data_IF_667065524815
#
_entry.id   IF_667065524815
#
_cell.length_a   1.000
_cell.length_b   1.000
_cell.length_c   1.000
_cell.angle_alpha   90.00
_cell.angle_beta   90.00
_cell.angle_gamma   90.00
#
_symmetry.space_group_name_H-M   'P 1'
#
loop_
_entity.id
_entity.type
_entity.pdbx_description
1 polymer ?
#
# COMPACT_ATOMS: atom_id res chain seq x y z
N UNK A 1 -15.23 -82.57 15.56
CA UNK A 1 -13.76 -81.54 15.44
C UNK A 1 -14.53 -80.89 14.49
N UNK A 2 -15.09 -79.14 15.09
CA UNK A 2 -15.62 -78.24 14.48
C UNK A 2 -14.79 -77.07 14.21
N UNK A 3 -14.02 -76.68 13.39
CA UNK A 3 -12.93 -75.62 12.91
C UNK A 3 -14.48 -74.21 12.78
N UNK A 4 -14.72 -73.55 13.83
CA UNK A 4 -15.04 -71.96 14.01
C UNK A 4 -13.88 -70.94 12.90
N UNK A 5 -14.48 -70.62 11.31
CA UNK A 5 -14.20 -69.64 11.21
C UNK A 5 -14.72 -68.55 11.76
N UNK A 6 -13.77 -67.57 12.25
CA UNK A 6 -13.77 -66.26 12.87
C UNK A 6 -14.03 -65.23 11.39
N UNK A 7 -15.04 -64.60 11.18
CA UNK A 7 -15.02 -63.32 9.87
C UNK A 7 -15.03 -62.32 11.44
N UNK A 8 -13.72 -61.58 10.48
CA UNK A 8 -13.09 -59.97 11.01
C UNK A 8 -13.69 -59.46 10.15
N UNK A 9 -14.74 -58.71 10.46
CA UNK A 9 -15.58 -57.16 9.96
C UNK A 9 -14.37 -56.13 10.00
N UNK A 10 -13.89 -56.10 9.26
CA UNK A 10 -12.67 -54.74 9.11
C UNK A 10 -14.02 -53.35 8.91
N UNK A 11 -14.73 -52.70 9.81
CA UNK A 11 -15.37 -51.25 9.15
C UNK A 11 -14.56 -50.48 9.21
N UNK A 12 -14.55 -49.70 8.16
CA UNK A 12 -13.34 -49.23 7.36
C UNK A 12 -14.23 -47.29 7.56
N UNK A 13 -14.12 -46.54 8.99
CA UNK A 13 -14.63 -45.81 8.88
C UNK A 13 -14.25 -44.52 7.96
N UNK A 14 -14.55 -44.32 6.93
CA UNK A 14 -13.86 -43.15 6.14
C UNK A 14 -14.29 -41.66 6.83
N UNK A 15 -13.20 -41.53 7.54
CA UNK A 15 -13.11 -39.97 7.62
C UNK A 15 -13.46 -39.03 6.52
N UNK A 16 -14.68 -38.45 7.03
CA UNK A 16 -15.13 -37.26 6.37
C UNK A 16 -13.87 -36.42 6.80
N UNK A 17 -13.28 -35.93 6.08
CA UNK A 17 -12.45 -34.67 6.17
C UNK A 17 -13.08 -33.55 5.39
N UNK A 18 -14.04 -32.80 6.50
CA UNK A 18 -14.71 -31.98 6.31
C UNK A 18 -13.73 -30.23 6.05
N UNK A 19 -12.92 -30.19 4.56
CA UNK A 19 -12.66 -29.24 4.21
C UNK A 19 -13.56 -27.99 5.10
N UNK A 20 -13.51 -27.46 5.79
CA UNK A 20 -13.68 -26.08 5.91
C UNK A 20 -13.54 -25.14 5.14
N UNK A 21 -14.18 -24.60 4.23
CA UNK A 21 -14.40 -23.33 3.23
C UNK A 21 -14.20 -21.80 4.37
N UNK A 22 -13.07 -21.97 4.93
CA UNK A 22 -12.32 -20.92 5.75
C UNK A 22 -11.93 -19.72 4.58
N UNK A 23 -13.14 -18.81 4.82
CA UNK A 23 -13.46 -17.15 3.87
C UNK A 23 -12.02 -16.94 3.87
N UNK A 24 -12.12 -15.93 2.92
CA UNK A 24 -10.21 -15.05 3.05
C UNK A 24 -10.60 -14.59 3.70
N UNK A 25 -9.40 -13.56 4.64
CA UNK A 25 -9.25 -13.18 5.37
C UNK A 25 -9.42 -11.96 5.27
N UNK A 26 -10.19 -10.87 5.90
CA UNK A 26 -10.50 -9.60 6.19
C UNK A 26 -8.61 -8.97 6.26
N UNK A 27 -8.80 -7.85 5.46
CA UNK A 27 -7.79 -6.95 5.19
C UNK A 27 -8.30 -5.81 6.18
N UNK A 28 -6.99 -6.43 7.11
CA UNK A 28 -6.90 -5.41 8.74
C UNK A 28 -5.34 -4.56 8.86
N UNK A 29 -5.65 -4.19 10.01
CA UNK A 29 -3.69 -3.47 10.06
C UNK A 29 -3.37 -4.23 10.65
N UNK A 30 -3.88 -5.62 11.63
CA UNK A 30 -2.64 -6.39 11.65
C UNK A 30 -3.01 -8.11 10.67
N UNK A 31 -3.57 -7.67 9.48
CA UNK A 31 -2.85 -9.07 8.63
C UNK A 31 -1.68 -8.76 7.93
N UNK A 32 -0.84 -10.13 8.30
CA UNK A 32 0.47 -10.26 7.51
C UNK A 32 0.69 -10.28 6.22
N UNK A 33 0.78 -9.55 5.59
CA UNK A 33 1.26 -9.69 3.87
C UNK A 33 2.67 -10.93 3.54
N UNK A 34 2.74 -11.58 2.61
CA UNK A 34 3.54 -12.41 2.50
C UNK A 34 4.77 -11.77 1.93
N UNK A 35 5.94 -12.35 1.86
CA UNK A 35 7.38 -11.65 1.94
C UNK A 35 7.21 -12.29 0.67
N UNK A 36 7.42 -11.24 -0.31
CA UNK A 36 7.67 -11.42 -1.53
C UNK A 36 7.33 -9.93 -2.73
N UNK A 37 7.43 -10.33 -3.65
CA UNK A 37 7.11 -9.42 -5.16
C UNK A 37 5.84 -9.75 -5.47
N UNK A 38 4.75 -8.59 -5.81
CA UNK A 38 3.52 -8.84 -6.44
C UNK A 38 3.56 -7.88 -7.56
N UNK A 39 3.49 -8.96 -9.14
CA UNK A 39 3.79 -7.87 -10.24
C UNK A 39 2.60 -7.52 -10.65
N UNK A 40 0.90 -8.06 -9.64
CA UNK A 40 -0.14 -7.24 -10.40
C UNK A 40 -0.99 -7.04 -9.11
N UNK A 41 -1.68 -6.00 -9.18
CA UNK A 41 -2.83 -5.56 -8.11
C UNK A 41 -3.48 -6.81 -7.67
N UNK A 42 -3.96 -7.52 -8.19
CA UNK A 42 -4.18 -8.81 -8.06
C UNK A 42 -4.02 -9.33 -7.13
N UNK A 43 -2.69 -10.20 -7.78
CA UNK A 43 -1.84 -10.97 -6.65
C UNK A 43 -1.68 -10.04 -5.15
N UNK A 44 -1.76 -9.14 -5.25
CA UNK A 44 -1.67 -7.86 -3.99
C UNK A 44 -3.14 -8.47 -3.06
N UNK A 45 -3.81 -8.53 -3.90
CA UNK A 45 -5.73 -8.43 -3.53
C UNK A 45 -5.63 -9.74 -2.83
N UNK A 46 -4.91 -10.05 -3.28
CA UNK A 46 -4.71 -11.88 -2.75
C UNK A 46 -3.94 -11.92 -1.84
N UNK A 47 -2.88 -11.44 -1.55
CA UNK A 47 -1.88 -11.65 -0.77
C UNK A 47 -1.01 -12.72 -1.30
N UNK A 48 -1.49 -12.83 -2.67
CA UNK A 48 -0.04 -13.92 -3.22
C UNK A 48 1.13 -13.57 -3.89
N UNK A 49 1.89 -13.16 -3.29
CA UNK A 49 2.79 -12.54 -4.32
C UNK A 49 3.31 -13.49 -5.38
N UNK A 50 3.54 -13.07 -6.84
CA UNK A 50 4.05 -13.74 -7.72
C UNK A 50 5.61 -14.62 -8.04
N UNK A 51 6.10 -13.81 -6.75
CA UNK A 51 7.71 -14.51 -6.35
C UNK A 51 7.67 -14.33 -4.79
N UNK A 52 7.94 -15.45 -4.34
CA UNK A 52 7.94 -15.81 -2.77
C UNK A 52 9.17 -14.99 -2.01
N UNK A 53 9.48 -14.46 -1.05
CA UNK A 53 10.83 -14.08 0.07
C UNK A 53 11.65 -15.08 -0.13
N UNK A 54 11.27 -16.31 -0.47
CA UNK A 54 12.44 -17.62 -0.34
C UNK A 54 12.89 -17.52 -2.21
N UNK A 55 12.57 -17.38 -2.96
CA UNK A 55 12.77 -17.46 -4.57
C UNK A 55 13.35 -15.81 -4.98
N UNK A 56 13.25 -15.24 -4.15
CA UNK A 56 14.44 -13.87 -4.38
C UNK A 56 15.41 -13.02 -3.81
N UNK A 57 16.60 -13.04 -4.35
CA UNK A 57 17.43 -12.11 -4.02
C UNK A 57 17.07 -10.73 -3.80
N UNK A 58 17.21 -9.61 -2.78
CA UNK A 58 16.61 -7.97 -3.56
C UNK A 58 18.04 -7.69 -2.78
N UNK A 59 18.70 -6.32 -3.18
CA UNK A 59 19.44 -5.27 -2.69
C UNK A 59 18.40 -4.31 -2.72
N UNK A 60 18.16 -3.37 -1.54
CA UNK A 60 16.89 -2.29 -0.99
C UNK A 60 17.58 -1.65 0.29
N UNK A 61 17.14 -0.35 0.39
CA UNK A 61 17.39 0.36 1.61
C UNK A 61 15.98 1.21 2.26
N UNK A 62 15.92 1.02 3.10
CA UNK A 62 15.06 1.18 3.73
C UNK A 62 15.14 2.67 4.63
N UNK A 63 14.29 3.92 3.94
CA UNK A 63 14.49 5.05 4.84
C UNK A 63 14.19 5.27 6.04
N UNK A 64 14.98 5.61 7.10
CA UNK A 64 14.43 5.37 8.34
C UNK A 64 13.23 6.47 9.28
N UNK A 65 13.06 7.30 8.32
CA UNK A 65 12.05 8.47 8.56
C UNK A 65 11.05 8.18 7.86
N UNK A 66 10.78 8.30 6.70
CA UNK A 66 9.92 8.07 5.86
C UNK A 66 9.42 6.61 5.78
N UNK A 67 10.35 5.37 6.12
CA UNK A 67 9.83 4.32 6.32
C UNK A 67 10.01 3.83 4.58
N UNK A 68 10.07 4.52 3.35
CA UNK A 68 9.90 3.97 2.27
C UNK A 68 11.32 3.42 1.98
N UNK A 69 10.91 2.33 0.78
CA UNK A 69 12.06 1.27 0.36
C UNK A 69 12.68 2.07 -1.01
N UNK A 70 13.89 1.48 -0.93
CA UNK A 70 14.07 1.87 -2.18
C UNK A 70 15.36 0.99 -2.86
N UNK A 71 14.38 0.05 -3.79
CA UNK A 71 15.15 -1.17 -4.63
C UNK A 71 16.29 -0.78 -5.51
N UNK A 72 17.20 -1.22 -5.74
CA UNK A 72 18.32 -1.30 -6.75
C UNK A 72 17.75 -2.54 -7.49
N UNK A 73 17.91 -3.85 -6.68
CA UNK A 73 18.00 -5.03 -7.77
C UNK A 73 16.78 -6.06 -6.96
N UNK A 74 16.18 -6.95 -7.89
CA UNK A 74 15.42 -8.09 -7.31
C UNK A 74 15.75 -9.33 -8.76
N UNK A 75 16.25 -10.31 -7.93
CA UNK A 75 16.98 -11.44 -8.99
C UNK A 75 16.12 -12.71 -8.36
N UNK A 76 15.88 -13.38 -9.38
CA UNK A 76 15.95 -14.99 -8.95
C UNK A 76 16.88 -15.22 -8.50
N UNK A 77 16.72 -16.35 -7.81
CA UNK A 77 17.63 -17.87 -6.53
C UNK A 77 18.40 -18.27 -8.25
N UNK A 78 17.29 -18.99 -8.85
CA UNK A 78 17.36 -20.26 -9.33
C UNK A 78 17.58 -19.74 -10.39
N UNK A 79 17.35 -18.95 -11.11
CA UNK A 79 17.69 -18.94 -12.67
C UNK A 79 18.94 -17.46 -12.46
N UNK A 80 19.07 -16.61 -11.74
CA UNK A 80 19.27 -15.22 -11.41
C UNK A 80 19.59 -14.18 -12.37
N UNK A 81 18.24 -14.35 -12.98
CA UNK A 81 17.34 -13.37 -13.74
C UNK A 81 16.85 -12.33 -13.18
N UNK A 82 17.11 -11.14 -13.58
CA UNK A 82 16.57 -9.99 -12.61
C UNK A 82 15.22 -9.83 -13.06
N UNK A 83 14.37 -9.59 -12.10
CA UNK A 83 12.65 -9.28 -12.18
C UNK A 83 13.06 -7.39 -12.69
N UNK A 84 12.21 -7.18 -13.19
CA UNK A 84 12.51 -5.48 -14.35
C UNK A 84 11.47 -5.09 -13.26
N UNK A 85 12.05 -3.82 -12.30
CA UNK A 85 11.60 -3.06 -11.36
C UNK A 85 10.06 -2.34 -11.89
N UNK A 86 10.29 -1.92 -12.91
CA UNK A 86 8.98 -1.45 -13.58
C UNK A 86 7.75 -2.24 -13.54
N UNK A 87 8.04 -3.21 -13.47
CA UNK A 87 6.96 -3.81 -14.08
C UNK A 87 5.88 -4.69 -12.19
N UNK A 88 6.66 -3.94 -11.28
CA UNK A 88 6.47 -4.59 -9.75
C UNK A 88 5.55 -3.88 -9.80
N UNK A 89 4.42 -4.08 -8.93
CA UNK A 89 3.19 -3.12 -8.76
C UNK A 89 3.33 -2.91 -6.99
N UNK A 90 4.05 -3.77 -6.23
CA UNK A 90 4.58 -3.89 -4.85
C UNK A 90 5.17 -4.77 -4.24
N UNK A 91 5.38 -4.77 -3.02
CA UNK A 91 6.59 -5.59 -2.04
C UNK A 91 5.80 -6.06 -0.84
N UNK A 92 5.80 -7.31 -0.43
CA UNK A 92 5.60 -7.28 0.95
C UNK A 92 7.46 -7.69 1.42
N UNK A 93 7.65 -6.97 2.89
CA UNK A 93 8.70 -6.72 3.67
C UNK A 93 8.08 -7.70 5.15
N UNK A 94 8.67 -8.72 5.89
CA UNK A 94 8.35 -8.75 6.89
C UNK A 94 6.68 -8.45 7.84
N UNK A 95 5.80 -9.12 6.61
CA UNK A 95 4.89 -8.80 6.81
C UNK A 95 4.21 -7.25 6.45
N UNK A 96 4.59 -6.33 6.24
CA UNK A 96 4.10 -5.16 5.84
C UNK A 96 4.08 -4.72 4.36
N UNK A 97 3.30 -4.62 3.45
CA UNK A 97 2.99 -4.24 2.16
C UNK A 97 3.21 -2.51 1.76
N UNK A 98 4.40 -2.50 0.84
CA UNK A 98 4.62 -1.44 -0.28
C UNK A 98 4.09 -1.19 -1.57
N UNK A 99 3.82 -0.68 -1.94
CA UNK A 99 3.77 -0.05 -3.20
C UNK A 99 4.46 0.93 -3.82
N UNK A 100 4.51 0.63 -4.68
CA UNK A 100 5.47 1.33 -5.96
C UNK A 100 4.82 2.71 -6.36
N UNK A 101 6.17 3.74 -6.18
CA UNK A 101 5.62 5.20 -6.55
C UNK A 101 6.46 5.81 -7.47
N UNK A 102 5.39 6.21 -8.34
CA UNK A 102 6.50 7.20 -9.47
C UNK A 102 7.09 8.57 -8.44
N UNK A 103 8.21 8.92 -8.80
CA UNK A 103 8.63 10.25 -8.17
C UNK A 103 8.67 11.16 -9.52
N UNK A 104 8.24 12.32 -9.40
CA UNK A 104 8.81 13.21 -10.36
C UNK A 104 10.43 13.45 -10.83
N UNK A 105 11.10 13.04 -9.95
CA UNK A 105 12.72 12.83 -9.59
C UNK A 105 13.13 11.42 -9.28
N UNK A 106 13.43 10.30 -10.06
CA UNK A 106 13.80 8.86 -9.32
C UNK A 106 15.00 9.45 -9.78
N UNK A 107 15.88 8.45 -8.67
CA UNK A 107 17.62 8.05 -9.00
C UNK A 107 17.66 7.05 -9.78
N UNK A 108 18.04 7.14 -10.86
CA UNK A 108 18.13 6.33 -12.20
C UNK A 108 18.75 4.64 -11.56
N UNK A 109 18.28 3.78 -11.89
CA UNK A 109 18.35 2.26 -11.36
C UNK A 109 17.98 1.96 -10.13
N UNK A 110 17.20 3.25 -9.51
CA UNK A 110 16.40 2.69 -8.08
C UNK A 110 14.73 2.82 -8.69
N UNK A 111 14.07 2.05 -7.96
CA UNK A 111 12.76 1.86 -7.61
C UNK A 111 12.07 2.45 -6.22
N UNK A 112 11.10 3.70 -6.08
CA UNK A 112 11.03 3.71 -4.84
C UNK A 112 9.55 3.40 -4.64
N UNK A 113 9.44 2.42 -3.45
CA UNK A 113 8.22 1.74 -2.69
C UNK A 113 7.50 2.23 -1.35
N UNK A 114 6.19 2.97 -1.64
CA UNK A 114 5.59 3.65 -0.14
C UNK A 114 5.49 2.52 0.92
N UNK A 115 5.22 2.75 2.16
CA UNK A 115 4.67 1.76 3.25
C UNK A 115 3.62 2.06 3.45
N UNK A 116 2.78 0.75 3.16
CA UNK A 116 1.28 1.28 3.28
C UNK A 116 0.61 1.15 4.59
N UNK A 117 0.18 2.85 5.48
CA UNK A 117 0.46 3.09 6.57
C UNK A 117 -1.41 2.25 6.95
N UNK A 118 -2.11 2.74 6.58
CA UNK A 118 -3.70 2.17 6.63
C UNK A 118 -3.81 0.57 5.88
N UNK A 119 -4.32 -0.22 6.38
CA UNK A 119 -4.87 -1.42 5.63
C UNK A 119 -6.51 -1.68 5.67
N UNK A 120 -7.41 -1.33 4.66
CA UNK A 120 -8.69 -1.53 5.01
C UNK A 120 -9.07 -1.23 3.74
N UNK A 121 -11.03 -1.31 3.71
CA UNK A 121 -10.92 -0.52 2.14
C UNK A 121 -10.72 0.26 1.66
N UNK A 122 -10.09 1.41 2.17
CA UNK A 122 -9.80 2.41 1.49
C UNK A 122 -7.77 2.33 2.76
N UNK A 123 -7.01 1.91 1.80
CA UNK A 123 -5.60 2.10 1.81
C UNK A 123 -5.24 3.35 2.02
N UNK A 124 -4.39 3.79 3.05
CA UNK A 124 -3.35 5.15 3.53
C UNK A 124 -2.06 5.13 2.85
N UNK A 125 -1.31 5.65 2.49
CA UNK A 125 0.08 5.59 2.25
C UNK A 125 0.62 6.55 1.71
N UNK A 126 2.08 7.25 2.11
CA UNK A 126 2.54 8.82 2.18
C UNK A 126 3.81 8.67 1.18
N UNK A 127 4.45 9.51 0.58
CA UNK A 127 5.96 9.52 0.41
C UNK A 127 6.58 10.72 -0.08
N UNK A 128 7.46 11.32 -0.06
CA UNK A 128 8.58 11.98 -0.38
C UNK A 128 9.03 12.42 -1.68
N UNK A 129 8.25 13.28 -2.28
CA UNK A 129 8.80 13.45 -3.84
C UNK A 129 9.44 15.07 -4.07
N UNK A 130 10.01 15.60 -4.97
CA UNK A 130 10.61 16.57 -5.12
C UNK A 130 9.07 17.25 -6.19
N UNK A 131 9.08 18.66 -5.92
CA UNK A 131 8.39 19.71 -6.94
C UNK A 131 9.57 21.04 -7.59
N UNK A 132 9.17 21.31 -8.35
CA UNK A 132 10.16 22.43 -8.80
C UNK A 132 9.12 23.39 -9.02
N UNK A 133 8.96 24.67 -7.73
CA UNK A 133 8.82 26.03 -7.62
C UNK A 133 9.27 27.08 -7.98
N UNK A 134 8.69 27.86 -8.57
CA UNK A 134 9.10 29.04 -9.08
C UNK A 134 8.86 30.13 -7.98
N UNK A 135 10.20 30.24 -7.12
CA UNK A 135 10.38 31.22 -6.20
C UNK A 135 10.84 32.87 -6.46
N UNK A 136 9.27 34.27 -6.30
CA UNK A 136 10.03 35.19 -6.10
C UNK A 136 11.09 35.46 -5.42
N UNK A 137 12.43 35.86 -6.28
CA UNK A 137 13.45 36.86 -5.54
C UNK A 137 13.54 38.39 -5.60
N UNK A 138 13.92 38.98 -4.15
CA UNK A 138 14.02 40.08 -4.74
C UNK A 138 15.74 40.30 -3.41
N UNK A 139 16.74 41.23 -4.48
CA UNK A 139 17.72 41.90 -3.88
C UNK A 139 17.51 42.59 -3.67
N UNK A 140 17.42 43.64 -2.61
CA UNK A 140 17.86 44.63 -1.73
C UNK A 140 19.04 45.19 -1.48
N UNK A 141 19.28 46.77 -1.79
CA UNK A 141 20.20 47.35 -1.61
C UNK A 141 20.57 47.46 0.02
N UNK A 142 21.89 46.86 0.05
CA UNK A 142 22.25 46.95 1.91
C UNK A 142 22.21 48.35 2.22
N UNK A 143 21.93 49.75 1.84
CA UNK A 143 22.34 50.83 2.31
C UNK A 143 20.80 51.14 2.57
N UNK A 144 19.88 51.34 1.51
CA UNK A 144 18.58 51.61 1.31
C UNK A 144 17.35 50.76 2.07
N UNK A 145 17.77 49.39 1.87
CA UNK A 145 16.46 48.39 2.23
C UNK A 145 15.65 48.32 1.10
N UNK A 146 15.95 49.11 -0.17
CA UNK A 146 15.18 48.88 -1.07
C UNK A 146 15.48 47.81 -1.95
N UNK A 147 14.48 47.34 -2.73
CA UNK A 147 14.48 46.05 -3.97
C UNK A 147 15.21 46.97 -5.44
N UNK A 148 15.71 46.19 -5.42
CA UNK A 148 16.65 46.84 -7.27
C UNK A 148 16.41 45.78 -8.12
N UNK A 149 16.51 44.83 -7.76
CA UNK A 149 16.07 43.82 -8.73
C UNK A 149 15.25 42.37 -7.51
N UNK A 150 14.37 41.94 -8.93
CA UNK A 150 13.19 41.36 -9.02
C UNK A 150 13.40 40.60 -9.96
N UNK A 151 14.01 38.62 -10.00
CA UNK A 151 13.74 37.50 -10.79
C UNK A 151 13.13 36.76 -9.91
N UNK A 152 12.67 35.97 -10.49
CA UNK A 152 11.86 34.39 -10.12
C UNK A 152 12.96 33.25 -10.18
N UNK A 153 13.24 32.82 -9.39
CA UNK A 153 13.85 31.35 -9.46
C UNK A 153 13.24 30.53 -8.90
N UNK A 154 14.04 29.33 -9.95
CA UNK A 154 13.19 27.76 -9.72
C UNK A 154 13.72 26.95 -9.03
N UNK A 155 13.73 26.39 -7.99
CA UNK A 155 13.72 26.01 -7.34
C UNK A 155 12.98 24.50 -6.97
N UNK A 156 13.96 23.40 -6.43
CA UNK A 156 13.14 22.26 -6.16
C UNK A 156 12.99 22.21 -4.76
N UNK A 157 11.78 21.79 -4.31
CA UNK A 157 11.14 21.56 -2.78
C UNK A 157 10.90 20.27 -2.65
N UNK A 158 11.26 19.39 -1.14
CA UNK A 158 10.28 18.16 -0.85
C UNK A 158 9.05 18.25 -0.57
N UNK A 159 8.25 17.46 -1.51
CA UNK A 159 7.05 17.09 -0.70
C UNK A 159 6.49 16.31 -0.40
N UNK A 160 5.39 16.11 0.63
CA UNK A 160 4.79 14.72 1.34
C UNK A 160 3.98 15.01 0.09
N UNK A 161 3.79 13.96 -0.47
CA UNK A 161 2.71 13.20 -1.31
C UNK A 161 1.60 12.19 -0.92
N UNK A 162 0.06 12.34 -0.17
CA UNK A 162 -0.37 11.66 0.38
C UNK A 162 -1.27 11.01 -0.18
N UNK A 163 -1.87 9.79 -0.49
CA UNK A 163 -2.68 8.45 -1.36
C UNK A 163 -3.22 8.04 -0.74
N UNK A 164 -4.39 7.83 -0.98
CA UNK A 164 -5.62 6.26 -0.79
C UNK A 164 -5.53 5.92 -1.97
N UNK A 165 -5.99 4.53 -1.63
CA UNK A 165 -5.82 3.50 -2.57
C UNK A 165 -7.31 2.81 -2.27
N UNK A 166 -8.87 2.64 -3.36
CA UNK A 166 -9.28 1.81 -2.74
C UNK A 166 -9.05 0.15 -3.48
N UNK A 167 -9.47 -0.84 -2.15
CA UNK A 167 -9.03 -1.79 -2.31
C UNK A 167 -9.46 -3.10 -3.06
N UNK A 168 -10.72 -2.65 -3.53
CA UNK A 168 -11.55 -3.48 -4.12
C UNK A 168 -11.39 -3.44 -5.72
N UNK A 169 -10.99 -1.89 -6.11
CA UNK A 169 -10.98 -1.06 -7.50
C UNK A 169 -9.23 -0.98 -7.65
N UNK A 170 -8.56 -0.95 -7.08
CA UNK A 170 -7.62 -0.40 -7.12
C UNK A 170 -7.28 0.97 -7.59
N UNK A 171 -7.85 1.53 -7.56
CA UNK A 171 -8.14 3.18 -8.25
C UNK A 171 -7.39 3.67 -6.51
N UNK A 172 -6.30 4.62 -7.45
CA UNK A 172 -5.57 5.66 -6.13
C UNK A 172 -5.78 6.62 -6.46
N UNK A 173 -5.70 8.15 -5.85
CA UNK A 173 -6.61 9.33 -6.07
C UNK A 173 -5.57 9.63 -4.39
N UNK A 174 -5.40 11.31 -4.56
CA UNK A 174 -4.77 12.41 -3.56
C UNK A 174 -5.81 12.36 -2.49
N UNK A 175 -5.16 12.06 -0.97
CA UNK A 175 -5.54 12.24 0.17
C UNK A 175 -6.14 13.50 0.72
N UNK A 176 -7.04 14.01 0.38
CA UNK A 176 -7.76 15.28 0.41
C UNK A 176 -8.92 15.57 1.13
N UNK A 177 -9.83 16.31 1.03
CA UNK A 177 -11.12 16.27 1.67
C UNK A 177 -12.22 16.07 0.99
N UNK A 178 -12.02 16.68 -0.76
CA UNK A 178 -13.10 16.53 -1.46
C UNK A 178 -12.93 14.44 -2.23
N UNK A 179 -11.93 14.04 -2.25
CA UNK A 179 -11.97 13.04 -2.52
C UNK A 179 -12.31 11.78 -1.25
N UNK A 180 -12.00 12.07 -0.12
CA UNK A 180 -12.26 11.87 0.91
C UNK A 180 -13.89 11.11 1.34
N UNK A 181 -14.58 12.38 1.26
CA UNK A 181 -16.11 12.80 0.90
C UNK A 181 -16.51 11.77 -0.18
N UNK A 182 -16.05 11.93 -1.51
CA UNK A 182 -16.69 11.54 -2.14
C UNK A 182 -16.78 9.65 -2.12
N UNK A 183 -15.61 9.19 -1.78
CA UNK A 183 -15.34 7.89 -1.34
C UNK A 183 -16.17 7.15 -0.15
N UNK A 184 -16.50 8.45 0.78
CA UNK A 184 -17.54 7.47 2.15
C UNK A 184 -18.61 8.27 2.15
N UNK A 185 -19.04 8.65 0.69
CA UNK A 185 -20.82 9.02 0.56
C UNK A 185 -21.73 8.00 0.89
N UNK A 186 -21.34 6.71 0.96
CA UNK A 186 -22.56 5.54 1.85
C UNK A 186 -22.55 5.79 2.84
N UNK A 187 -21.80 6.39 3.59
CA UNK A 187 -21.76 6.96 5.26
C UNK A 187 -22.26 7.90 5.88
N UNK A 188 -23.46 8.53 5.55
CA UNK A 188 -24.02 9.53 5.27
C UNK A 188 -24.11 10.00 7.12
N UNK A 189 -23.67 9.31 8.22
CA UNK A 189 -23.16 9.86 9.51
C UNK A 189 -21.77 10.54 9.31
N UNK A 190 -20.69 9.84 8.73
CA UNK A 190 -19.56 10.27 8.83
C UNK A 190 -19.38 11.51 7.73
N UNK A 191 -19.96 11.89 6.43
CA UNK A 191 -20.33 12.64 5.91
C UNK A 191 -20.90 14.13 6.83
N UNK A 192 -21.70 13.77 7.50
CA UNK A 192 -22.36 14.72 7.94
C UNK A 192 -21.44 15.33 9.24
N UNK A 193 -20.75 14.36 10.05
CA UNK A 193 -20.40 15.00 10.65
C UNK A 193 -18.94 15.66 9.85
N UNK A 194 -18.46 15.41 9.06
CA UNK A 194 -17.25 15.58 8.32
C UNK A 194 -17.16 17.04 7.86
N UNK A 195 -18.70 17.54 7.12
CA UNK A 195 -19.33 18.56 6.39
C UNK A 195 -19.57 19.82 8.11
N UNK A 196 -20.36 18.95 9.07
CA UNK A 196 -20.00 19.67 9.89
C UNK A 196 -18.62 20.65 10.82
N UNK A 197 -17.69 20.02 10.15
CA UNK A 197 -16.27 20.86 11.07
C UNK A 197 -16.49 22.24 9.42
N UNK A 198 -15.55 22.92 10.29
CA UNK A 198 -14.92 24.09 9.82
C UNK A 198 -13.32 23.51 8.89
N UNK A 199 -13.18 24.07 7.83
CA UNK A 199 -12.49 23.76 6.88
C UNK A 199 -11.02 23.03 7.30
N UNK A 200 -10.54 23.93 8.29
CA UNK A 200 -9.50 23.51 9.23
C UNK A 200 -9.44 22.40 9.94
N UNK A 201 -10.37 22.08 10.45
CA UNK A 201 -10.99 20.89 11.20
C UNK A 201 -11.04 19.76 10.82
N UNK A 202 -11.92 20.09 9.66
CA UNK A 202 -11.92 18.57 8.52
C UNK A 202 -10.95 18.67 8.48
N UNK A 203 -9.77 19.08 7.66
CA UNK A 203 -8.51 18.41 7.25
C UNK A 203 -7.94 18.09 8.30
N UNK A 204 -7.85 17.94 9.18
CA UNK A 204 -6.92 17.26 10.66
C UNK A 204 -8.13 16.42 10.91
N UNK A 205 -9.27 15.89 10.57
CA UNK A 205 -10.10 15.24 10.93
C UNK A 205 -10.12 14.14 9.94
N UNK A 206 -9.62 13.87 8.79
CA UNK A 206 -9.40 13.36 7.57
C UNK A 206 -9.08 12.14 7.87
N UNK A 207 -7.90 11.96 8.02
CA UNK A 207 -7.42 10.36 9.05
C UNK A 207 -8.07 9.62 9.82
N UNK A 208 -8.62 10.23 11.00
CA UNK A 208 -9.48 9.24 11.95
C UNK A 208 -10.95 9.25 11.07
N UNK A 209 -11.43 9.86 10.18
CA UNK A 209 -12.45 9.29 9.53
C UNK A 209 -12.19 8.22 8.72
N UNK A 210 -11.23 8.27 7.99
CA UNK A 210 -11.05 7.13 6.89
C UNK A 210 -10.72 6.38 7.95
N UNK A 211 -10.02 5.72 8.90
CA UNK A 211 -10.02 4.92 9.99
C UNK A 211 -11.26 4.51 10.46
N UNK A 212 -12.20 5.27 10.75
CA UNK A 212 -13.83 4.81 11.01
C UNK A 212 -14.48 4.42 10.16
N UNK A 213 -14.25 4.50 8.90
CA UNK A 213 -14.42 4.23 7.71
C UNK A 213 -14.57 2.89 7.31
N UNK A 214 -12.74 2.83 7.62
CA UNK A 214 -12.56 1.13 7.18
C UNK A 214 -13.25 0.06 8.27
N UNK A 215 -13.23 0.73 9.55
CA UNK A 215 -13.69 -0.03 11.09
C UNK A 215 -15.11 -0.63 10.77
N UNK A 216 -15.95 0.76 9.84
CA UNK A 216 -17.62 0.41 9.24
C UNK A 216 -17.44 -0.92 7.91
N UNK A 217 -16.63 -0.49 7.34
CA UNK A 217 -16.39 -1.10 6.00
C UNK A 217 -15.65 -2.38 5.26
N UNK A 218 -15.54 -3.32 6.26
CA UNK A 218 -14.44 -4.07 6.46
C UNK A 218 -14.14 -5.26 5.23
N UNK A 219 -13.15 -5.03 4.20
CA UNK A 219 -12.50 -5.76 3.03
C UNK A 219 -11.85 -7.10 3.37
N UNK A 220 -12.59 -8.57 2.26
CA UNK A 220 -11.66 -9.19 2.52
C UNK A 220 -10.61 -9.56 1.40
N UNK A 221 -9.50 -10.22 1.54
CA UNK A 221 -8.84 -10.15 0.44
C UNK A 221 -9.77 -11.12 -0.88
N UNK A 222 -9.02 -11.03 -2.00
CA UNK A 222 -9.61 -11.66 -2.78
C UNK A 222 -9.17 -13.28 -2.82
N UNK A 223 -9.89 -14.17 -3.45
CA UNK A 223 -9.73 -15.40 -3.79
C UNK A 223 -8.73 -15.24 -5.26
N UNK A 224 -7.52 -16.20 -5.33
CA UNK A 224 -6.99 -16.41 -6.43
C UNK A 224 -7.64 -16.99 -7.36
N UNK A 225 -7.78 -16.61 -8.53
CA UNK A 225 -8.69 -17.50 -9.53
C UNK A 225 -7.82 -18.34 -10.28
N UNK A 226 -8.05 -19.57 -10.25
CA UNK A 226 -7.04 -20.44 -10.47
C UNK A 226 -7.23 -20.87 -12.26
#
# INVERSE_FOLDING_TARGET
MYWKTIMLSIIFLGGLSTSYLQGQPYLTQSLQFKSGVYLTYEDFQANQPSYGGGEIKAAYFQNPQSEEVRVEYIRLIDTDEYIALDSIWGIGIKGVPYVKVDLNKSVEGLRTFAKMEVRGNICYYFYNDTESKDIPFAAYNPYTGKPFRKATIRREIAVLKEKMLRFETGQVVDFNYDNVLSWIEGETELVAALKSLGAKKAESSLFKTLLLYDDRNEVRLKSTKF
#
